data_IF_856386707962
#
_entry.id   IF_856386707962
#
_cell.length_a   1.000
_cell.length_b   1.000
_cell.length_c   1.000
_cell.angle_alpha   90.00
_cell.angle_beta   90.00
_cell.angle_gamma   90.00
#
_symmetry.space_group_name_H-M   'P 1'
#
loop_
_entity.id
_entity.type
_entity.pdbx_description
1 polymer ?
#
# COMPACT_ATOMS: atom_id res chain seq x y z
N UNK A 1 -12.19 -43.15 -49.29
CA UNK A 1 -11.43 -44.15 -49.42
C UNK A 1 -10.29 -43.40 -50.11
N UNK A 2 -9.48 -42.73 -49.14
CA UNK A 2 -8.02 -41.80 -49.15
C UNK A 2 -7.65 -42.04 -47.90
N UNK A 3 -6.18 -42.54 -47.55
CA UNK A 3 -5.91 -42.86 -46.05
C UNK A 3 -4.84 -42.32 -45.62
N UNK A 4 -4.94 -41.41 -44.82
CA UNK A 4 -3.16 -40.72 -44.27
C UNK A 4 -2.90 -41.55 -43.34
N UNK A 5 -0.96 -41.04 -43.27
CA UNK A 5 -0.54 -41.92 -42.29
C UNK A 5 -0.26 -42.01 -40.62
N UNK A 6 -0.12 -43.39 -40.39
CA UNK A 6 -0.03 -43.14 -38.62
C UNK A 6 1.65 -43.85 -38.97
N UNK A 7 1.80 -42.63 -37.44
CA UNK A 7 2.63 -41.83 -37.19
C UNK A 7 3.64 -42.85 -36.06
N UNK A 8 3.89 -44.05 -36.37
CA UNK A 8 4.34 -45.22 -35.08
C UNK A 8 5.75 -44.05 -34.15
N UNK A 9 5.67 -44.13 -33.02
CA UNK A 9 6.77 -43.62 -32.32
C UNK A 9 7.56 -44.77 -31.71
N UNK A 10 8.62 -44.44 -32.05
CA UNK A 10 9.13 -45.90 -31.18
C UNK A 10 9.83 -45.17 -29.58
N UNK A 11 9.11 -46.41 -28.87
CA UNK A 11 9.52 -46.37 -27.66
C UNK A 11 11.15 -47.10 -27.27
N UNK A 12 12.30 -45.95 -26.57
CA UNK A 12 13.75 -46.11 -26.29
C UNK A 12 13.56 -46.26 -24.71
N UNK A 13 13.72 -47.47 -24.05
CA UNK A 13 14.28 -47.16 -22.28
C UNK A 13 15.27 -46.81 -21.72
N UNK A 14 15.41 -45.91 -20.51
CA UNK A 14 16.11 -45.70 -19.35
C UNK A 14 17.05 -44.71 -19.27
N UNK A 15 16.51 -43.53 -18.53
CA UNK A 15 17.30 -42.83 -18.02
C UNK A 15 16.57 -43.18 -16.19
N UNK A 16 17.41 -43.18 -15.19
CA UNK A 16 17.69 -43.68 -14.01
C UNK A 16 17.06 -42.81 -13.09
N UNK A 17 16.11 -42.79 -12.69
CA UNK A 17 15.69 -41.78 -11.60
C UNK A 17 15.93 -41.43 -10.28
N UNK A 18 16.92 -40.34 -10.32
CA UNK A 18 17.56 -39.78 -8.92
C UNK A 18 16.50 -39.30 -7.65
N UNK A 19 17.05 -39.37 -6.75
CA UNK A 19 16.21 -39.21 -5.34
C UNK A 19 15.80 -38.18 -5.35
N UNK A 20 14.54 -37.66 -4.71
CA UNK A 20 13.83 -36.22 -4.32
C UNK A 20 14.44 -35.94 -3.22
N UNK A 21 15.50 -34.56 -2.79
CA UNK A 21 15.80 -34.24 -1.66
C UNK A 21 14.68 -34.03 -1.15
N UNK A 22 14.46 -34.14 0.36
CA UNK A 22 13.35 -34.10 1.58
C UNK A 22 13.67 -32.53 1.96
N UNK A 23 12.78 -32.33 2.31
CA UNK A 23 12.87 -30.59 2.42
C UNK A 23 12.64 -30.09 4.46
N UNK A 24 13.23 -31.19 5.04
CA UNK A 24 13.33 -31.60 6.23
C UNK A 24 13.65 -29.76 6.91
N UNK A 25 13.34 -30.09 8.28
CA UNK A 25 13.16 -28.89 9.13
C UNK A 25 14.41 -28.38 9.67
N UNK A 26 14.73 -27.41 9.08
CA UNK A 26 15.86 -26.86 9.98
C UNK A 26 16.63 -27.14 11.23
N UNK A 27 18.23 -27.24 11.41
CA UNK A 27 18.52 -27.55 12.29
C UNK A 27 18.34 -26.84 13.87
N UNK A 28 18.61 -26.92 14.80
CA UNK A 28 18.23 -26.98 16.00
C UNK A 28 19.63 -25.86 16.03
N UNK A 29 20.29 -26.26 15.60
CA UNK A 29 22.23 -25.79 16.31
C UNK A 29 21.63 -23.72 15.17
N UNK A 30 21.12 -23.70 14.17
CA UNK A 30 20.91 -22.08 13.77
C UNK A 30 19.95 -22.15 14.31
N UNK A 31 18.89 -22.40 14.54
CA UNK A 31 17.81 -21.51 15.90
C UNK A 31 18.38 -20.99 17.00
N UNK A 32 19.34 -21.47 17.58
CA UNK A 32 20.20 -21.30 19.18
C UNK A 32 20.86 -20.47 18.50
N UNK A 33 21.85 -20.39 17.42
CA UNK A 33 22.43 -19.29 16.99
C UNK A 33 21.75 -17.92 16.73
N UNK A 34 20.84 -17.63 15.93
CA UNK A 34 20.14 -16.74 15.68
C UNK A 34 19.16 -16.14 17.51
N UNK A 35 19.10 -16.85 18.27
CA UNK A 35 18.60 -16.80 19.28
C UNK A 35 19.72 -15.81 20.46
N UNK A 36 20.71 -16.45 20.52
CA UNK A 36 21.71 -15.74 21.02
C UNK A 36 21.63 -14.50 20.12
N UNK A 37 21.92 -14.11 18.86
CA UNK A 37 22.09 -12.81 18.05
C UNK A 37 20.91 -11.58 18.86
N UNK A 38 20.02 -12.18 18.84
CA UNK A 38 18.61 -11.21 19.20
C UNK A 38 19.21 -10.94 20.73
N UNK A 39 19.28 -12.10 21.54
CA UNK A 39 19.89 -11.86 23.06
C UNK A 39 20.98 -10.96 22.90
N UNK A 40 21.97 -10.52 22.21
CA UNK A 40 23.05 -9.87 22.56
C UNK A 40 22.66 -8.52 22.09
N UNK A 41 21.98 -7.92 20.82
CA UNK A 41 20.76 -7.15 20.44
C UNK A 41 19.95 -6.38 21.43
N UNK A 42 19.72 -7.18 21.85
CA UNK A 42 18.70 -6.44 23.13
C UNK A 42 19.42 -6.10 24.51
N UNK A 43 20.71 -6.99 24.58
CA UNK A 43 21.47 -5.99 25.36
C UNK A 43 22.07 -4.85 25.25
N UNK A 44 22.53 -4.61 25.02
CA UNK A 44 23.39 -3.93 23.33
C UNK A 44 21.98 -2.31 23.86
N UNK A 45 21.11 -2.40 23.29
CA UNK A 45 20.35 -1.56 23.18
C UNK A 45 19.60 -1.51 24.72
N UNK A 46 19.53 -2.14 25.97
CA UNK A 46 19.27 -1.34 27.02
C UNK A 46 20.51 -0.99 27.73
N UNK A 47 21.55 -1.11 27.55
CA UNK A 47 23.11 -0.47 27.94
C UNK A 47 22.55 1.39 27.68
N UNK A 48 22.08 1.70 26.62
CA UNK A 48 21.93 3.01 25.81
C UNK A 48 21.43 4.07 26.69
N UNK A 49 20.38 3.59 27.66
CA UNK A 49 19.29 4.48 28.05
C UNK A 49 19.32 4.51 29.68
N UNK A 50 20.28 4.24 30.18
CA UNK A 50 20.63 4.30 31.83
C UNK A 50 21.88 5.29 32.65
N UNK A 51 22.53 6.41 31.68
CA UNK A 51 23.43 7.19 32.11
C UNK A 51 23.25 8.81 32.40
N UNK A 52 22.21 9.21 32.27
CA UNK A 52 21.85 10.86 32.50
C UNK A 52 20.97 11.40 33.76
N UNK A 53 21.64 11.10 34.57
CA UNK A 53 20.92 11.83 36.58
C UNK A 53 21.93 12.51 37.06
N UNK A 54 22.72 12.93 37.40
CA UNK A 54 23.43 13.38 38.40
C UNK A 54 24.75 15.32 38.08
N UNK A 55 24.47 15.93 39.06
CA UNK A 55 25.15 16.95 39.16
C UNK A 55 24.55 17.45 41.01
N UNK A 56 25.74 18.54 41.49
CA UNK A 56 27.17 19.15 40.55
C UNK A 56 28.23 18.93 41.95
N UNK A 57 29.22 19.46 42.66
CA UNK A 57 29.86 21.26 41.92
C UNK A 57 31.56 21.33 41.97
N UNK A 58 31.94 22.56 41.48
CA UNK A 58 32.56 23.58 41.63
C UNK A 58 33.95 23.80 42.49
N UNK A 59 34.45 23.73 41.88
CA UNK A 59 35.65 25.10 42.42
C UNK A 59 36.98 25.25 41.31
N UNK A 60 37.69 26.09 40.53
CA UNK A 60 37.64 27.63 40.42
C UNK A 60 39.01 27.90 40.09
N UNK A 61 39.53 28.91 39.50
CA UNK A 61 40.52 29.95 38.79
C UNK A 61 40.72 29.78 36.95
N UNK A 62 40.89 30.50 36.39
CA UNK A 62 40.71 32.27 36.06
C UNK A 62 42.45 32.18 35.81
N UNK A 63 41.93 33.17 34.79
CA UNK A 63 42.99 33.95 34.01
C UNK A 63 42.16 34.27 33.17
N UNK A 64 42.14 35.93 32.55
CA UNK A 64 41.58 36.49 31.08
C UNK A 64 43.30 37.18 30.72
N UNK A 65 42.79 39.07 29.88
CA UNK A 65 41.88 38.91 28.91
C UNK A 65 41.79 39.00 27.77
N UNK A 66 40.64 38.87 26.81
CA UNK A 66 39.94 40.29 26.12
C UNK A 66 41.27 40.68 25.24
N UNK A 67 41.33 41.04 23.82
CA UNK A 67 40.35 42.11 22.97
C UNK A 67 39.70 41.91 21.40
N UNK A 68 38.80 41.73 21.66
CA UNK A 68 38.24 42.42 20.14
C UNK A 68 38.38 41.88 18.67
N UNK A 69 37.25 40.70 18.20
CA UNK A 69 37.07 41.39 16.96
C UNK A 69 35.40 41.14 16.81
N UNK A 70 34.91 42.40 16.52
CA UNK A 70 33.59 42.74 16.34
C UNK A 70 33.05 42.58 14.46
N UNK A 71 32.46 41.89 14.25
CA UNK A 71 32.14 41.43 12.91
C UNK A 71 31.15 40.55 12.69
N UNK A 72 30.13 40.17 13.43
CA UNK A 72 28.71 39.40 13.02
C UNK A 72 27.83 40.23 13.30
N UNK A 73 27.09 40.31 11.56
CA UNK A 73 26.15 41.19 11.42
C UNK A 73 24.93 40.25 11.75
N UNK A 74 24.52 40.50 12.54
CA UNK A 74 23.19 39.26 12.81
C UNK A 74 21.96 39.94 12.01
N UNK A 75 21.69 39.73 10.81
CA UNK A 75 21.03 40.13 10.03
C UNK A 75 19.78 39.65 10.48
N UNK A 76 19.13 40.01 11.52
CA UNK A 76 17.74 39.80 11.74
C UNK A 76 16.99 38.60 10.75
N UNK A 77 16.92 37.21 10.98
CA UNK A 77 16.22 36.76 9.55
C UNK A 77 14.47 36.79 10.17
N UNK A 78 13.85 37.72 9.26
CA UNK A 78 12.90 37.61 9.32
C UNK A 78 11.84 36.94 8.93
N UNK A 79 10.78 36.49 9.86
CA UNK A 79 9.98 35.59 9.54
C UNK A 79 9.10 35.87 8.27
N UNK A 80 9.90 34.99 7.16
CA UNK A 80 9.15 34.59 6.30
C UNK A 80 7.20 34.36 6.64
N UNK A 81 6.59 34.20 5.99
CA UNK A 81 5.04 33.75 6.31
C UNK A 81 5.79 32.05 6.16
N UNK A 82 6.34 31.57 6.63
CA UNK A 82 6.34 30.00 6.87
C UNK A 82 5.23 29.10 6.57
N UNK A 83 5.06 28.18 5.55
CA UNK A 83 3.87 27.47 5.20
C UNK A 83 3.07 26.84 6.41
N UNK A 84 2.11 26.00 6.23
CA UNK A 84 1.56 24.53 7.07
C UNK A 84 2.70 24.04 7.10
N UNK A 85 3.07 23.35 8.57
CA UNK A 85 4.69 22.34 8.53
C UNK A 85 3.74 21.09 7.88
N UNK A 86 4.88 20.58 7.68
CA UNK A 86 4.59 18.86 6.62
C UNK A 86 3.42 18.32 7.85
N UNK A 87 3.60 18.27 8.94
CA UNK A 87 2.70 17.06 10.22
C UNK A 87 1.02 17.90 10.12
N UNK A 88 1.14 18.72 9.81
CA UNK A 88 -0.25 19.48 9.51
C UNK A 88 -1.00 19.56 8.33
N UNK A 89 -0.21 19.75 7.37
CA UNK A 89 -0.82 19.03 5.92
C UNK A 89 -1.07 17.71 6.28
N UNK A 90 -0.46 16.66 6.62
CA UNK A 90 -0.64 15.47 6.56
C UNK A 90 -1.65 15.22 7.42
N UNK A 91 -1.91 15.72 8.85
CA UNK A 91 -2.76 15.93 9.73
C UNK A 91 -4.11 16.05 9.25
N UNK A 92 -4.30 17.51 8.04
CA UNK A 92 -5.31 18.04 7.52
C UNK A 92 -5.76 17.21 6.82
N UNK A 93 -5.22 16.71 5.70
CA UNK A 93 -5.58 15.25 5.18
C UNK A 93 -6.02 14.17 5.84
N UNK A 94 -5.59 13.81 6.47
CA UNK A 94 -5.96 12.89 7.65
C UNK A 94 -7.68 13.05 8.06
N UNK A 95 -8.06 14.15 8.72
CA UNK A 95 -9.05 14.43 9.03
C UNK A 95 -9.86 14.84 7.86
N UNK A 96 -9.36 15.37 6.51
CA UNK A 96 -10.24 15.00 5.44
C UNK A 96 -11.01 13.45 4.63
N UNK A 97 -10.14 12.85 5.27
CA UNK A 97 -10.20 11.53 4.33
C UNK A 97 -10.81 10.51 5.22
N UNK A 98 -10.55 10.62 6.31
CA UNK A 98 -10.42 9.57 7.53
C UNK A 98 -12.14 8.48 7.41
N UNK A 99 -12.88 9.39 7.11
CA UNK A 99 -14.37 8.86 7.14
C UNK A 99 -14.86 7.85 5.71
N UNK A 100 -14.20 8.54 4.73
CA UNK A 100 -13.87 8.54 3.03
C UNK A 100 -13.83 7.00 3.33
N UNK A 101 -12.13 6.64 3.84
CA UNK A 101 -11.87 5.67 3.98
C UNK A 101 -12.30 4.14 4.37
N UNK A 102 -12.88 4.75 5.65
CA UNK A 102 -13.91 4.30 6.36
C UNK A 102 -15.27 3.67 6.01
N UNK A 103 -15.84 4.53 4.83
CA UNK A 103 -16.78 4.73 3.49
C UNK A 103 -16.27 3.45 3.15
N UNK A 104 -15.45 3.46 1.81
CA UNK A 104 -15.10 2.74 0.86
C UNK A 104 -14.63 1.00 1.30
N UNK A 105 -13.68 1.18 2.59
CA UNK A 105 -14.02 0.18 3.51
C UNK A 105 -15.21 -0.48 3.03
N UNK A 106 -15.84 -0.11 3.96
CA UNK A 106 -17.06 -0.59 4.68
C UNK A 106 -18.50 -1.45 3.45
N UNK A 107 -17.98 -0.63 2.02
CA UNK A 107 -18.95 -0.46 0.89
C UNK A 107 -18.40 -1.95 0.48
N UNK A 108 -16.86 -1.69 0.33
CA UNK A 108 -15.92 -2.81 -0.68
C UNK A 108 -16.32 -4.18 0.16
N UNK A 109 -16.71 -4.23 1.69
CA UNK A 109 -16.54 -5.71 2.73
C UNK A 109 -17.52 -5.80 2.45
N UNK A 110 -19.06 -4.59 2.04
CA UNK A 110 -20.54 -5.55 1.59
C UNK A 110 -20.24 -6.73 1.00
N UNK A 111 -19.82 -5.66 -0.04
CA UNK A 111 -19.82 -6.10 -1.74
C UNK A 111 -19.20 -7.37 -1.87
N UNK A 112 -17.87 -7.76 -1.30
CA UNK A 112 -17.35 -9.12 -0.81
C UNK A 112 -18.06 -9.97 0.00
N UNK A 113 -18.55 -9.24 1.11
CA UNK A 113 -20.00 -10.51 1.24
C UNK A 113 -20.95 -10.69 0.97
N UNK A 114 -21.64 -9.97 -0.07
CA UNK A 114 -22.69 -10.39 -0.74
C UNK A 114 -22.31 -11.12 -2.01
N UNK A 115 -20.98 -11.04 -2.76
CA UNK A 115 -20.71 -12.07 -3.35
C UNK A 115 -20.54 -13.08 -3.15
N UNK A 116 -19.78 -13.40 -1.83
CA UNK A 116 -19.75 -14.71 -1.11
C UNK A 116 -20.95 -15.16 -0.81
N UNK A 117 -21.91 -14.76 -0.01
CA UNK A 117 -22.96 -15.14 -0.30
C UNK A 117 -24.04 -16.28 -1.84
N UNK A 118 -23.53 -15.21 -2.69
CA UNK A 118 -24.22 -15.63 -4.24
C UNK A 118 -23.18 -16.75 -4.65
N UNK A 119 -21.46 -17.01 -4.28
CA UNK A 119 -21.12 -18.15 -4.60
C UNK A 119 -21.51 -19.11 -4.21
N UNK A 120 -21.06 -19.29 -2.98
CA UNK A 120 -21.64 -20.38 -1.88
C UNK A 120 -23.39 -20.49 -1.82
N UNK A 121 -24.16 -19.44 -2.40
CA UNK A 121 -25.68 -20.24 -2.77
C UNK A 121 -25.42 -20.78 -4.08
N UNK A 122 -24.93 -20.56 -5.38
CA UNK A 122 -24.58 -21.07 -6.47
C UNK A 122 -24.11 -22.22 -5.97
N UNK A 123 -23.08 -22.39 -5.45
CA UNK A 123 -22.38 -24.37 -5.29
C UNK A 123 -23.70 -24.68 -4.84
N UNK A 124 -24.14 -24.59 -3.38
CA UNK A 124 -25.20 -25.43 -2.92
C UNK A 124 -26.68 -25.73 -4.00
N UNK A 125 -26.31 -25.48 -4.71
CA UNK A 125 -27.68 -25.94 -5.39
C UNK A 125 -26.80 -26.50 -6.87
N UNK A 126 -25.64 -26.49 -7.31
CA UNK A 126 -25.16 -27.26 -7.96
C UNK A 126 -24.49 -28.45 -7.41
N UNK A 127 -25.19 -29.78 -8.15
CA UNK A 127 -24.96 -31.41 -7.72
C UNK A 127 -23.59 -31.60 -8.65
N UNK A 128 -22.18 -30.83 -8.00
CA UNK A 128 -20.97 -31.55 -8.84
C UNK A 128 -20.13 -30.78 -9.00
N UNK A 129 -19.15 -30.83 -9.51
CA UNK A 129 -17.92 -29.99 -9.92
C UNK A 129 -18.79 -28.48 -10.41
N UNK A 130 -18.20 -27.59 -9.94
CA UNK A 130 -18.44 -26.19 -10.77
C UNK A 130 -17.13 -25.65 -11.60
N UNK A 131 -17.23 -25.31 -13.05
CA UNK A 131 -16.16 -24.54 -13.17
C UNK A 131 -16.32 -22.86 -12.58
N UNK A 132 -15.60 -22.01 -12.60
CA UNK A 132 -15.18 -21.08 -12.39
C UNK A 132 -16.17 -20.00 -13.11
N UNK A 133 -16.36 -20.19 -14.42
CA UNK A 133 -17.07 -19.27 -15.51
C UNK A 133 -19.04 -19.18 -14.60
N UNK A 134 -19.11 -20.64 -13.99
CA UNK A 134 -20.69 -20.82 -13.27
C UNK A 134 -20.78 -19.53 -11.91
N UNK A 135 -19.33 -19.96 -11.28
CA UNK A 135 -19.31 -19.33 -10.21
C UNK A 135 -19.19 -17.51 -10.20
N UNK A 136 -18.55 -17.00 -11.19
CA UNK A 136 -18.74 -15.74 -10.83
C UNK A 136 -19.28 -15.05 -12.34
N UNK A 137 -19.58 -13.60 -12.14
CA UNK A 137 -19.49 -12.82 -13.80
C UNK A 137 -18.58 -13.25 -14.77
N UNK A 138 -18.75 -12.41 -15.70
CA UNK A 138 -17.77 -11.93 -16.55
C UNK A 138 -17.00 -11.48 -15.77
N UNK A 139 -15.42 -11.29 -16.27
CA UNK A 139 -14.39 -10.32 -15.82
C UNK A 139 -14.68 -8.88 -16.45
N UNK A 140 -15.29 -8.58 -16.98
CA UNK A 140 -15.54 -7.48 -17.09
C UNK A 140 -16.65 -6.88 -16.37
N UNK A 141 -17.77 -7.88 -15.94
CA UNK A 141 -18.60 -7.54 -14.70
C UNK A 141 -18.37 -7.40 -13.80
N UNK A 142 -17.31 -8.52 -13.41
CA UNK A 142 -16.74 -8.35 -11.79
C UNK A 142 -16.39 -7.23 -11.39
N UNK A 143 -15.24 -6.42 -12.32
CA UNK A 143 -14.48 -5.57 -12.32
C UNK A 143 -15.53 -4.15 -12.21
N UNK A 144 -16.27 -4.19 -12.73
CA UNK A 144 -17.60 -3.07 -13.09
C UNK A 144 -18.78 -3.02 -12.09
N UNK A 145 -18.54 -4.51 -11.49
CA UNK A 145 -19.48 -4.56 -9.40
C UNK A 145 -18.71 -3.72 -9.07
N UNK A 146 -17.08 -3.52 -8.83
CA UNK A 146 -16.40 -2.83 -7.53
C UNK A 146 -16.56 -1.87 -8.22
N UNK A 147 -16.11 -1.07 -9.55
CA UNK A 147 -16.00 -0.04 -10.21
C UNK A 147 -17.07 1.09 -9.30
N UNK A 148 -18.47 0.44 -9.52
CA UNK A 148 -19.73 1.32 -9.63
C UNK A 148 -19.96 1.35 -7.49
N UNK A 149 -19.29 0.77 -6.67
CA UNK A 149 -18.68 0.52 -5.54
C UNK A 149 -17.89 1.91 -4.89
N UNK A 150 -16.57 1.88 -5.36
CA UNK A 150 -15.75 2.25 -5.61
C UNK A 150 -16.00 3.81 -5.85
N UNK A 151 -16.35 3.88 -6.84
CA UNK A 151 -16.56 5.14 -7.43
C UNK A 151 -17.20 6.70 -7.05
N UNK A 152 -18.07 6.33 -6.03
CA UNK A 152 -18.35 7.60 -4.87
C UNK A 152 -18.01 7.89 -4.02
N UNK A 153 -16.81 7.01 -3.38
CA UNK A 153 -16.25 7.59 -2.17
C UNK A 153 -15.13 8.55 -2.80
N UNK A 154 -14.25 7.68 -3.62
CA UNK A 154 -12.92 8.06 -4.64
C UNK A 154 -13.34 9.80 -5.24
N UNK A 155 -14.13 10.11 -6.08
CA UNK A 155 -14.91 10.76 -6.23
C UNK A 155 -14.99 12.09 -4.93
N UNK A 156 -15.39 11.53 -4.34
CA UNK A 156 -15.89 12.44 -2.63
C UNK A 156 -14.10 12.61 -1.91
N UNK A 157 -13.42 12.09 -2.51
CA UNK A 157 -11.69 12.23 -2.02
C UNK A 157 -11.01 13.55 -2.76
N UNK A 158 -11.21 12.72 -4.14
CA UNK A 158 -10.61 14.20 -5.45
C UNK A 158 -11.44 15.34 -5.03
N UNK A 159 -12.77 15.58 -4.51
CA UNK A 159 -13.25 16.73 -3.95
C UNK A 159 -12.97 17.43 -2.69
N UNK A 160 -12.71 16.36 -1.77
CA UNK A 160 -12.29 17.20 -0.72
C UNK A 160 -10.53 17.63 -0.95
N UNK A 161 -9.75 17.23 -1.94
CA UNK A 161 -8.63 17.17 -1.98
C UNK A 161 -8.73 18.52 -2.84
N UNK A 162 -9.34 18.86 -3.68
CA UNK A 162 -10.13 19.85 -4.29
C UNK A 162 -10.67 21.22 -3.63
N UNK A 163 -10.58 21.11 -2.30
CA UNK A 163 -11.29 22.03 -1.47
C UNK A 163 -12.15 23.32 -2.40
N UNK A 164 -12.59 23.33 -3.23
CA UNK A 164 -13.64 23.72 -4.04
C UNK A 164 -15.57 23.39 -4.55
N UNK A 165 -15.97 24.28 -4.39
CA UNK A 165 -17.10 23.58 -5.57
C UNK A 165 -17.33 23.08 -7.07
N UNK A 166 -15.96 23.85 -7.61
CA UNK A 166 -15.12 23.08 -8.93
C UNK A 166 -14.98 21.67 -9.12
N UNK A 167 -15.36 20.91 -10.55
CA UNK A 167 -15.79 19.78 -10.79
C UNK A 167 -14.49 18.57 -10.38
N UNK A 168 -14.16 17.87 -9.82
CA UNK A 168 -12.91 16.89 -9.63
C UNK A 168 -12.30 16.74 -10.19
N UNK A 169 -10.46 16.69 -10.81
CA UNK A 169 -10.66 15.90 -11.58
C UNK A 169 -10.97 14.45 -11.62
N UNK A 170 -10.59 13.69 -12.93
CA UNK A 170 -11.42 12.50 -13.03
C UNK A 170 -10.51 11.59 -12.55
N UNK A 171 -11.18 10.44 -11.77
CA UNK A 171 -10.76 9.37 -10.91
C UNK A 171 -10.58 8.32 -11.67
N UNK A 172 -11.31 8.09 -12.91
CA UNK A 172 -11.87 6.77 -13.47
C UNK A 172 -10.58 5.80 -13.53
N UNK A 173 -9.60 6.26 -13.47
CA UNK A 173 -8.29 4.87 -13.90
C UNK A 173 -8.22 4.79 -12.79
N UNK A 174 -8.19 5.33 -11.47
CA UNK A 174 -7.91 5.23 -9.57
C UNK A 174 -8.93 4.13 -9.33
N UNK A 175 -10.40 4.50 -9.93
CA UNK A 175 -11.76 3.43 -9.61
C UNK A 175 -11.35 2.08 -10.34
N UNK A 176 -11.30 2.45 -11.54
CA UNK A 176 -10.67 0.72 -12.68
C UNK A 176 -9.45 -0.06 -11.88
N UNK A 177 -8.66 0.84 -11.45
CA UNK A 177 -7.42 0.00 -10.98
C UNK A 177 -7.99 -0.80 -9.64
N UNK A 178 -8.33 -0.13 -8.60
CA UNK A 178 -9.01 -0.98 -7.59
C UNK A 178 -9.47 -1.79 -8.05
N UNK A 179 -10.69 -1.78 -8.70
CA UNK A 179 -12.09 -2.89 -8.92
C UNK A 179 -11.09 -4.18 -9.66
N UNK A 180 -10.22 -3.68 -10.43
CA UNK A 180 -9.32 -4.78 -11.14
C UNK A 180 -8.53 -5.43 -10.40
N UNK A 181 -7.69 -4.85 -9.89
CA UNK A 181 -6.74 -5.37 -8.59
C UNK A 181 -7.68 -6.29 -8.03
N UNK A 182 -8.77 -6.01 -7.09
CA UNK A 182 -9.80 -6.71 -6.20
C UNK A 182 -10.51 -7.82 -6.91
N UNK A 183 -11.21 -7.14 -7.93
CA UNK A 183 -11.56 -8.76 -8.47
C UNK A 183 -10.90 -9.96 -9.25
N UNK A 184 -9.64 -9.64 -9.99
CA UNK A 184 -8.57 -10.58 -10.34
C UNK A 184 -7.98 -11.31 -9.23
N UNK A 185 -7.71 -10.74 -8.30
CA UNK A 185 -7.27 -11.41 -7.10
C UNK A 185 -8.01 -12.46 -6.20
N UNK A 186 -9.48 -11.58 -6.07
CA UNK A 186 -10.58 -12.59 -5.51
C UNK A 186 -10.54 -13.78 -6.93
N UNK A 187 -10.78 -13.73 -8.17
CA UNK A 187 -10.67 -14.74 -9.21
C UNK A 187 -9.70 -15.53 -9.12
N UNK A 188 -8.84 -14.98 -9.30
CA UNK A 188 -7.56 -15.92 -8.75
C UNK A 188 -7.20 -16.78 -7.62
N UNK A 189 -7.83 -16.46 -6.18
CA UNK A 189 -7.98 -16.97 -5.12
C UNK A 189 -8.95 -18.27 -5.48
N UNK A 190 -10.16 -17.99 -6.22
CA UNK A 190 -11.64 -18.71 -6.39
C UNK A 190 -10.68 -19.91 -7.42
N UNK A 191 -10.23 -19.43 -8.74
CA UNK A 191 -9.74 -20.56 -9.07
C UNK A 191 -8.61 -21.57 -8.88
N UNK A 192 -7.90 -21.22 -7.65
CA UNK A 192 -6.92 -21.79 -6.74
C UNK A 192 -7.47 -22.67 -5.88
N UNK A 193 -8.47 -22.39 -5.66
CA UNK A 193 -9.64 -23.04 -4.42
C UNK A 193 -10.46 -24.12 -4.92
N UNK A 194 -10.82 -24.40 -6.76
CA UNK A 194 -11.30 -24.87 -7.42
C UNK A 194 -10.26 -26.33 -7.85
N UNK A 195 -9.26 -25.66 -7.82
CA UNK A 195 -8.03 -26.56 -8.37
C UNK A 195 -7.11 -27.71 -7.09
N UNK A 196 -7.69 -26.82 -5.94
CA UNK A 196 -6.62 -27.52 -4.26
C UNK A 196 -8.44 -28.63 -3.57
N UNK A 197 -9.15 -28.31 -4.49
CA UNK A 197 -10.11 -29.28 -3.95
C UNK A 197 -10.70 -30.10 -4.85
N UNK A 198 -10.29 -30.56 -5.79
CA UNK A 198 -10.14 -31.87 -6.56
C UNK A 198 -11.67 -32.59 -6.90
N UNK A 199 -12.54 -31.53 -6.89
CA UNK A 199 -13.82 -31.91 -6.67
C UNK A 199 -14.87 -32.46 -5.62
N UNK A 200 -13.75 -32.25 -4.62
CA UNK A 200 -14.45 -32.05 -3.26
C UNK A 200 -15.63 -30.77 -2.61
N UNK A 201 -16.47 -31.07 -2.10
CA UNK A 201 -17.49 -29.32 -2.05
C UNK A 201 -17.13 -28.90 -0.75
N UNK A 202 -15.93 -29.90 0.15
CA UNK A 202 -15.58 -29.46 1.67
C UNK A 202 -14.85 -28.33 1.52
N UNK A 203 -13.68 -29.00 1.05
CA UNK A 203 -12.21 -28.42 0.72
C UNK A 203 -12.55 -26.65 -0.38
N UNK A 204 -13.27 -27.03 -0.93
CA UNK A 204 -14.03 -25.97 -1.76
C UNK A 204 -14.74 -24.62 -1.50
N UNK A 205 -15.79 -25.03 -0.34
CA UNK A 205 -16.13 -24.20 0.31
C UNK A 205 -15.32 -23.51 1.62
N UNK A 206 -14.55 -23.88 2.17
CA UNK A 206 -13.00 -24.17 3.12
C UNK A 206 -12.33 -22.72 2.09
N UNK A 207 -12.19 -23.18 1.53
CA UNK A 207 -11.07 -22.16 0.12
C UNK A 207 -11.82 -21.17 0.36
N UNK A 208 -12.91 -21.19 -0.98
CA UNK A 208 -13.55 -19.60 -0.94
C UNK A 208 -13.79 -18.98 -0.14
N UNK A 209 -14.41 -19.49 1.64
CA UNK A 209 -14.46 -18.70 2.77
C UNK A 209 -13.14 -18.01 3.07
N UNK A 210 -11.68 -18.64 3.54
CA UNK A 210 -11.22 -18.62 3.62
C UNK A 210 -10.40 -16.89 2.57
N UNK A 211 -10.58 -17.23 1.08
CA UNK A 211 -10.38 -16.03 0.13
C UNK A 211 -10.99 -14.65 0.23
N UNK A 212 -12.41 -14.79 1.02
CA UNK A 212 -13.36 -13.19 0.91
C UNK A 212 -13.00 -12.95 2.69
N UNK A 213 -12.78 -14.06 3.32
CA UNK A 213 -12.87 -13.83 4.81
C UNK A 213 -10.87 -13.01 4.88
N UNK A 214 -9.99 -13.29 3.97
CA UNK A 214 -8.58 -12.35 3.97
C UNK A 214 -8.84 -11.42 3.15
N UNK A 215 -9.77 -10.94 2.31
CA UNK A 215 -10.07 -9.66 1.45
C UNK A 215 -10.91 -8.85 2.51
N UNK A 216 -11.85 -9.50 3.08
CA UNK A 216 -12.67 -8.83 4.22
C UNK A 216 -11.61 -8.02 5.88
N UNK A 217 -10.52 -9.02 6.04
CA UNK A 217 -10.44 -8.89 7.66
C UNK A 217 -8.37 -8.15 7.04
N UNK A 218 -8.26 -8.37 5.72
CA UNK A 218 -6.73 -7.48 5.79
C UNK A 218 -6.23 -6.69 4.27
N UNK A 219 -7.33 -7.39 3.73
CA UNK A 219 -6.85 -6.53 2.17
C UNK A 219 -7.32 -4.79 2.15
N UNK A 220 -9.27 -5.15 2.39
CA UNK A 220 -9.64 -3.94 2.07
C UNK A 220 -9.35 -2.69 2.77
N UNK A 221 -8.69 -2.90 3.81
CA UNK A 221 -8.64 -1.05 4.29
C UNK A 221 -6.84 -0.53 3.65
N UNK A 222 -6.16 -0.93 3.98
CA UNK A 222 -4.85 -0.90 2.79
C UNK A 222 -5.20 -0.74 1.74
N UNK A 223 -6.20 -1.32 0.83
CA UNK A 223 -6.77 -0.61 -0.74
C UNK A 223 -7.15 0.23 -0.71
N UNK A 224 -8.29 -0.12 0.38
CA UNK A 224 -8.88 1.82 0.40
C UNK A 224 -8.42 2.95 1.00
N UNK A 225 -7.62 2.97 1.54
CA UNK A 225 -6.47 4.19 1.99
C UNK A 225 -6.09 4.68 0.68
N UNK A 226 -4.91 3.03 0.53
CA UNK A 226 -4.07 3.69 -0.86
C UNK A 226 -4.72 4.84 -1.99
N UNK A 227 -5.95 3.95 -2.48
CA UNK A 227 -6.77 4.43 -3.69
C UNK A 227 -7.62 5.95 -3.09
N UNK A 228 -8.22 5.84 -1.91
CA UNK A 228 -8.61 7.60 -1.53
C UNK A 228 -7.50 8.62 -1.39
N UNK A 229 -6.44 8.43 -0.74
CA UNK A 229 -5.14 9.18 -0.60
C UNK A 229 -4.79 9.51 -2.21
N UNK A 230 -5.00 8.23 -2.73
CA UNK A 230 -4.14 8.81 -4.39
C UNK A 230 -5.30 9.86 -5.27
N UNK A 231 -6.70 9.69 -4.77
CA UNK A 231 -7.95 10.53 -5.06
C UNK A 231 -7.61 11.68 -4.90
N UNK A 232 -7.31 11.82 -3.47
CA UNK A 232 -7.29 13.32 -2.39
C UNK A 232 -6.34 14.03 -3.15
N UNK A 233 -5.08 13.19 -3.33
CA UNK A 233 -3.85 14.18 -3.59
C UNK A 233 -3.53 14.19 -5.52
N UNK A 234 -4.90 13.57 -5.87
CA UNK A 234 -4.79 14.34 -7.37
C UNK A 234 -6.40 15.78 -7.19
N UNK A 235 -6.96 15.38 -6.51
CA UNK A 235 -7.65 16.66 -5.93
C UNK A 235 -6.69 17.98 -5.69
N UNK A 236 -5.89 17.79 -4.81
CA UNK A 236 -4.62 18.80 -4.41
C UNK A 236 -4.03 19.38 -5.36
N UNK A 237 -3.80 18.19 -5.67
CA UNK A 237 -2.55 19.01 -7.09
C UNK A 237 -3.67 19.80 -7.95
N UNK A 238 -4.54 19.44 -8.30
CA UNK A 238 -5.50 20.17 -9.03
C UNK A 238 -5.75 21.66 -8.73
N UNK A 239 -5.99 21.78 -7.18
CA UNK A 239 -5.90 22.96 -6.32
C UNK A 239 -4.75 24.07 -6.49
N UNK A 240 -3.86 22.86 -6.15
CA UNK A 240 -2.67 23.84 -6.12
C UNK A 240 -2.20 24.85 -7.16
N UNK A 241 -1.80 25.74 -6.89
CA UNK A 241 -0.73 26.51 -7.59
C UNK A 241 0.75 27.27 -7.85
N UNK A 242 1.19 27.06 -8.84
CA UNK A 242 2.80 28.04 -8.61
C UNK A 242 3.67 26.63 -8.15
N UNK A 243 4.61 26.84 -7.45
CA UNK A 243 5.37 25.29 -6.87
C UNK A 243 4.63 24.45 -5.78
N UNK A 244 4.91 23.41 -6.06
CA UNK A 244 4.45 22.21 -5.37
C UNK A 244 5.70 21.70 -4.62
N UNK A 245 5.57 21.40 -3.32
CA UNK A 245 6.81 20.46 -2.51
C UNK A 245 6.30 18.71 -2.53
N UNK A 246 6.57 17.65 -2.31
CA UNK A 246 6.55 16.45 -2.18
C UNK A 246 5.92 16.59 -0.50
N UNK A 247 4.79 16.03 -0.18
CA UNK A 247 4.86 15.87 1.81
C UNK A 247 5.06 14.34 1.83
N UNK A 248 6.13 13.92 2.36
CA UNK A 248 6.40 12.39 2.99
C UNK A 248 5.66 12.23 4.33
N UNK A 249 4.31 10.94 3.41
CA UNK A 249 4.25 10.64 4.91
C UNK A 249 4.73 9.04 5.17
N UNK A 250 5.68 8.90 6.29
CA UNK A 250 5.85 7.78 6.99
C UNK A 250 5.60 6.93 7.68
N UNK A 251 3.93 6.79 7.08
CA UNK A 251 3.15 5.98 8.49
C UNK A 251 3.62 4.23 8.29
N UNK A 252 3.48 4.03 6.90
CA UNK A 252 4.13 2.62 5.90
C UNK A 252 5.68 2.14 6.16
N UNK A 253 6.42 3.22 5.84
CA UNK A 253 7.67 3.00 6.31
C UNK A 253 8.91 4.12 5.22
N UNK A 254 9.82 4.58 5.24
CA UNK A 254 10.63 4.61 4.63
C UNK A 254 10.60 4.25 3.31
N UNK A 255 10.44 5.06 2.33
CA UNK A 255 10.52 5.14 0.65
C UNK A 255 11.39 5.71 -0.08
N UNK A 256 12.40 5.44 -0.43
CA UNK A 256 13.50 6.18 -1.68
C UNK A 256 12.90 7.34 -2.43
N UNK A 257 11.70 6.35 -3.20
CA UNK A 257 11.32 7.33 -4.10
C UNK A 257 10.30 8.44 -3.86
N UNK A 258 10.36 8.56 -2.56
CA UNK A 258 8.95 9.66 -1.92
C UNK A 258 10.40 10.22 -1.12
N UNK A 259 11.31 9.93 -0.79
CA UNK A 259 12.57 10.93 -0.05
C UNK A 259 13.20 11.35 -1.19
N UNK A 260 13.25 10.93 -2.09
CA UNK A 260 13.78 11.67 -3.08
C UNK A 260 13.18 12.69 -3.62
N UNK A 261 11.69 12.81 -3.58
CA UNK A 261 10.34 13.58 -4.29
C UNK A 261 10.45 15.13 -3.86
N UNK A 262 10.99 14.84 -2.13
CA UNK A 262 10.63 15.61 -0.85
C UNK A 262 12.22 16.07 -1.15
N UNK A 263 13.00 15.78 -1.17
CA UNK A 263 14.56 16.02 -1.66
C UNK A 263 14.66 17.25 -2.36
N UNK A 264 14.13 17.04 -3.37
CA UNK A 264 14.18 17.84 -4.54
C UNK A 264 13.58 19.33 -4.27
N UNK A 265 12.76 19.33 -3.20
CA UNK A 265 11.98 21.14 -2.61
C UNK A 265 10.83 21.10 -3.62
N UNK A 266 10.42 22.43 -3.69
CA UNK A 266 9.63 22.61 -4.90
C UNK A 266 10.05 22.82 -5.97
N UNK A 267 8.76 22.70 -7.02
CA UNK A 267 8.99 22.05 -7.96
C UNK A 267 7.63 22.84 -8.76
N UNK A 268 8.22 23.56 -10.05
CA UNK A 268 6.92 24.22 -10.51
C UNK A 268 5.95 23.46 -11.10
N UNK A 269 4.68 23.59 -10.71
CA UNK A 269 3.31 22.70 -11.43
C UNK A 269 3.50 21.97 -12.78
N UNK A 270 3.09 21.08 -12.96
CA UNK A 270 3.25 20.35 -13.95
C UNK A 270 4.72 19.99 -14.47
N UNK A 271 5.69 20.28 -14.06
CA UNK A 271 7.05 19.62 -13.99
C UNK A 271 6.79 18.40 -12.61
N UNK A 272 7.65 17.24 -13.24
CA UNK A 272 7.75 15.88 -12.67
C UNK A 272 8.65 16.05 -11.94
N UNK A 273 8.15 15.38 -10.55
CA UNK A 273 9.25 15.13 -9.18
C UNK A 273 10.41 14.23 -9.83
N UNK A 274 11.64 14.07 -9.08
CA UNK A 274 12.59 13.38 -9.38
C UNK A 274 11.99 11.96 -9.95
N UNK A 275 11.28 11.28 -9.67
CA UNK A 275 10.90 9.61 -10.04
C UNK A 275 9.69 9.90 -11.22
N UNK A 276 9.47 10.79 -11.64
CA UNK A 276 8.27 10.84 -12.49
C UNK A 276 7.02 11.32 -12.75
N UNK A 277 6.49 10.96 -11.51
CA UNK A 277 5.11 11.64 -11.17
C UNK A 277 4.93 12.74 -10.87
N UNK A 278 4.00 13.41 -11.22
CA UNK A 278 3.37 14.94 -10.98
C UNK A 278 2.86 15.53 -9.28
N UNK A 279 2.01 14.27 -9.21
CA UNK A 279 2.12 14.44 -7.43
C UNK A 279 1.85 12.83 -7.24
N UNK A 280 1.20 12.76 -5.60
CA UNK A 280 1.37 10.85 -5.53
C UNK A 280 -0.19 10.17 -5.53
N UNK A 281 0.18 8.55 -6.03
CA UNK A 281 1.03 8.08 -5.40
C UNK A 281 2.00 7.94 -5.77
N UNK A 282 3.54 7.80 -5.40
CA UNK A 282 5.00 7.33 -6.37
C UNK A 282 4.87 5.72 -6.20
N UNK A 283 4.22 5.16 -5.35
CA UNK A 283 3.80 3.20 -5.43
C UNK A 283 2.57 2.79 -4.85
N UNK A 284 2.34 1.61 -4.91
CA UNK A 284 1.16 1.00 -3.94
C UNK A 284 1.46 0.91 -2.65
N UNK A 285 0.28 1.51 -1.94
CA UNK A 285 0.41 2.03 -0.32
C UNK A 285 0.67 3.05 0.16
N UNK A 286 1.77 4.25 -0.93
CA UNK A 286 2.03 5.70 -0.98
C UNK A 286 0.47 6.58 -0.85
N UNK A 287 0.86 7.11 0.75
CA UNK A 287 -0.14 7.93 1.48
C UNK A 287 0.55 9.31 0.92
N UNK A 288 1.29 9.86 0.76
CA UNK A 288 1.57 11.16 0.49
C UNK A 288 1.00 12.12 0.02
N UNK A 289 1.32 13.13 0.29
CA UNK A 289 0.34 14.19 -0.41
C UNK A 289 1.64 15.64 -1.14
N UNK A 290 0.89 17.03 -2.24
CA UNK A 290 1.54 17.90 -2.22
C UNK A 290 1.31 19.02 -1.30
N UNK A 291 2.05 20.07 -1.37
CA UNK A 291 1.46 21.20 -0.48
C UNK A 291 1.97 22.17 -1.74
N UNK A 292 1.56 23.39 -1.35
CA UNK A 292 1.81 24.53 -2.47
C UNK A 292 2.74 25.14 -1.54
N UNK A 293 4.14 25.34 -2.26
CA UNK A 293 5.27 26.56 -1.45
C UNK A 293 4.35 27.82 -1.01
N UNK A 294 4.60 28.31 -0.10
CA UNK A 294 4.36 29.70 0.25
C UNK A 294 5.22 30.72 -1.11
N UNK A 295 4.80 31.85 -1.37
CA UNK A 295 5.27 33.02 -2.05
C UNK A 295 5.57 34.62 -1.22
#
# INVERSE_FOLDING_TARGET
AATEPELEITTDPGVAREPKADAGAGSPDNQRGVEALFARLRAERTTAFVEEVADPPGTDSGIGPEPDTNGTSSAGETPSPEGPDDEDVLQARDVEVGDVERSLAKALKRALADEQNEVLDILRRSRGGVPLVDLLPSPSDHTARYLAVAGPDLRTAAGRGLASDAEPPSIDDLAVSLAATLADDVRARLQRALEAADGDEGPLVEGISAAYREWKTTRVEPLARHHVAAAHSRGRFAACEGRLRWVVDGEEGPCPDCDDNALAGSIDKNQPFPTGQLHPPAHVGCRCTVAGDPA
#
